data_IF_286410616756
#
_entry.id   IF_286410616756
#
_cell.length_a   1.000
_cell.length_b   1.000
_cell.length_c   1.000
_cell.angle_alpha   90.00
_cell.angle_beta   90.00
_cell.angle_gamma   90.00
#
_symmetry.space_group_name_H-M   'P 1'
#
loop_
_entity.id
_entity.type
_entity.pdbx_description
1 polymer ?
#
# COMPACT_ATOMS: atom_id res chain seq x y z
N UNK A 1 9.81 -6.29 16.42
CA UNK A 1 10.47 -5.12 15.19
C UNK A 1 9.37 -5.00 14.40
N UNK A 2 9.02 -3.92 13.97
CA UNK A 2 7.56 -3.96 12.87
C UNK A 2 8.70 -4.45 11.61
N UNK A 3 7.69 -5.49 10.81
CA UNK A 3 8.07 -6.01 9.61
C UNK A 3 8.53 -5.40 8.58
N UNK A 4 7.60 -4.00 8.54
CA UNK A 4 7.29 -2.98 7.27
C UNK A 4 7.66 -1.59 7.83
N UNK A 5 8.49 -0.76 7.00
CA UNK A 5 8.46 0.75 7.37
C UNK A 5 7.94 1.49 6.06
N UNK A 6 6.91 2.31 6.34
CA UNK A 6 5.75 2.82 5.19
C UNK A 6 6.57 4.10 5.03
N UNK A 7 7.13 4.11 3.83
CA UNK A 7 8.14 5.41 3.14
C UNK A 7 7.14 6.52 3.30
N UNK A 8 6.52 6.66 2.38
CA UNK A 8 5.56 7.49 1.92
C UNK A 8 4.01 6.77 1.95
N UNK A 9 2.99 7.84 1.48
CA UNK A 9 1.66 7.49 1.43
C UNK A 9 0.83 8.46 0.47
N UNK A 10 0.06 8.38 -0.59
CA UNK A 10 -0.29 9.03 -1.29
C UNK A 10 -1.52 9.18 -0.89
N UNK A 11 -2.37 9.95 -0.57
CA UNK A 11 -4.06 9.78 -0.16
C UNK A 11 -4.82 10.79 -2.01
N UNK A 12 -5.76 9.95 -2.74
CA UNK A 12 -6.12 10.22 -4.10
C UNK A 12 -7.27 10.62 -3.89
N UNK A 13 -7.82 11.70 -3.52
CA UNK A 13 -9.18 12.44 -3.38
C UNK A 13 -10.07 12.90 -4.29
N UNK A 14 -9.72 12.21 -5.62
CA UNK A 14 -10.02 12.79 -6.61
C UNK A 14 -11.89 13.01 -6.78
N UNK A 15 -12.17 14.18 -6.26
CA UNK A 15 -13.90 14.49 -6.50
C UNK A 15 -14.89 13.90 -6.84
N UNK A 16 -14.20 13.24 -7.77
CA UNK A 16 -15.62 12.88 -9.02
C UNK A 16 -15.39 11.59 -9.62
N UNK A 17 -14.05 10.73 -8.95
CA UNK A 17 -13.38 9.41 -9.02
C UNK A 17 -13.77 8.26 -7.90
N UNK A 18 -12.60 6.80 -8.38
CA UNK A 18 -12.45 6.15 -7.67
C UNK A 18 -11.52 6.47 -6.31
N UNK A 19 -11.39 7.14 -5.58
CA UNK A 19 -10.53 7.96 -4.33
C UNK A 19 -10.11 6.27 -4.02
N UNK A 20 -8.45 6.58 -3.76
CA UNK A 20 -7.37 5.73 -3.98
C UNK A 20 -6.42 6.21 -2.61
N UNK A 21 -5.89 5.34 -2.13
CA UNK A 21 -4.76 5.52 -0.65
C UNK A 21 -3.36 4.37 -1.15
N UNK A 22 -2.60 5.14 -2.00
CA UNK A 22 -1.13 4.17 -2.57
C UNK A 22 -0.57 4.13 -0.98
N UNK A 23 -0.21 3.15 -0.82
CA UNK A 23 1.35 3.13 0.33
C UNK A 23 2.30 2.65 0.18
N UNK A 24 3.16 3.16 0.25
CA UNK A 24 5.04 2.66 -0.13
C UNK A 24 5.71 2.36 1.18
N UNK A 25 5.96 1.39 1.01
CA UNK A 25 6.77 0.07 2.40
C UNK A 25 7.73 -0.20 1.62
N UNK A 26 8.61 -0.30 2.56
CA UNK A 26 10.01 -1.18 2.14
C UNK A 26 9.51 -2.18 3.75
N UNK A 27 10.05 -3.78 3.12
CA UNK A 27 9.54 -5.16 3.33
C UNK A 27 10.88 -5.78 3.39
N UNK A 28 11.81 -6.67 4.13
CA UNK A 28 12.64 -7.59 3.67
C UNK A 28 13.44 -7.25 2.69
N UNK A 29 13.98 -5.64 3.11
CA UNK A 29 15.10 -5.01 1.96
C UNK A 29 14.42 -4.80 0.59
N UNK A 30 13.03 -5.07 0.07
CA UNK A 30 12.21 -4.60 -0.78
C UNK A 30 11.19 -3.19 -0.81
N UNK A 31 11.39 -2.80 -1.66
CA UNK A 31 10.56 -1.48 -1.45
C UNK A 31 8.84 -2.06 -2.47
N UNK A 32 8.14 -1.83 -1.73
CA UNK A 32 6.54 -2.20 -2.18
C UNK A 32 6.13 -1.29 -2.06
N UNK A 33 4.60 -1.31 -3.12
CA UNK A 33 3.81 -0.13 -3.32
C UNK A 33 2.52 -0.98 -3.35
N UNK A 34 1.56 -0.65 -2.14
CA UNK A 34 0.09 -1.18 -2.41
C UNK A 34 -0.89 0.04 -2.49
N UNK A 35 -2.03 -0.18 -3.62
CA UNK A 35 -3.03 1.12 -3.50
C UNK A 35 -4.28 0.13 -3.19
N UNK A 36 -5.03 0.82 -2.20
CA UNK A 36 -6.37 0.83 -1.39
C UNK A 36 -7.30 1.43 -2.01
N UNK A 37 -8.71 0.69 -2.56
CA UNK A 37 -9.93 1.61 -2.56
C UNK A 37 -10.15 2.27 -0.89
N UNK A 38 -10.47 3.81 -1.24
CA UNK A 38 -10.23 4.58 0.03
C UNK A 38 -11.69 3.87 1.05
N UNK A 39 -12.90 4.10 -0.30
CA UNK A 39 -13.93 3.55 0.56
C UNK A 39 -14.00 2.34 1.59
N UNK A 40 -13.06 1.34 1.00
CA UNK A 40 -13.52 -0.11 2.21
C UNK A 40 -12.24 -0.20 2.22
N UNK A 41 -11.51 0.72 1.84
CA UNK A 41 -9.74 0.05 2.13
C UNK A 41 -9.43 -1.03 1.51
N UNK A 42 -10.14 -1.85 0.17
CA UNK A 42 -9.73 -3.34 -0.43
C UNK A 42 -8.68 -2.69 -1.39
N UNK A 43 -8.08 -3.77 -1.21
CA UNK A 43 -6.43 -3.95 -1.98
C UNK A 43 -6.74 -3.70 -3.62
N UNK A 44 -6.48 -2.61 -4.22
CA UNK A 44 -6.67 -2.73 -6.12
C UNK A 44 -5.76 -3.25 -6.32
N UNK A 45 -4.08 -3.34 -5.91
CA UNK A 45 -3.03 -3.25 -6.66
C UNK A 45 -1.83 -3.40 -5.40
N UNK A 46 -1.18 -4.41 -6.05
CA UNK A 46 0.36 -4.20 -5.00
C UNK A 46 1.61 -4.95 -6.04
N UNK A 47 2.50 -4.19 -5.92
CA UNK A 47 3.75 -3.96 -6.71
C UNK A 47 4.76 -4.11 -5.54
N UNK A 48 6.28 -4.59 -6.68
CA UNK A 48 7.29 -4.68 -5.40
C UNK A 48 8.33 -4.23 -6.73
N UNK A 49 9.28 -3.07 -6.05
CA UNK A 49 10.05 -2.63 -7.21
C UNK A 49 11.04 -3.10 -6.86
N UNK A 50 12.00 -4.36 -8.12
CA UNK A 50 13.05 -4.92 -7.82
C UNK A 50 13.72 -4.23 -9.16
N UNK A 51 15.13 -3.33 -8.59
CA UNK A 51 15.75 -3.12 -9.30
C UNK A 51 15.39 -1.67 -10.10
N UNK A 52 14.93 -1.73 -11.54
CA UNK A 52 14.39 -0.59 -12.06
C UNK A 52 12.60 -1.14 -12.97
N UNK A 53 12.15 -2.16 -12.41
CA UNK A 53 10.83 -2.31 -12.47
C UNK A 53 9.82 -2.89 -11.43
N UNK A 54 8.92 -2.48 -12.10
CA UNK A 54 8.06 -2.61 -10.86
C UNK A 54 6.93 -3.77 -11.36
N UNK A 55 7.32 -5.27 -10.28
CA UNK A 55 5.97 -6.42 -10.48
C UNK A 55 4.95 -6.58 -9.66
N UNK A 56 4.20 -6.91 -10.23
CA UNK A 56 3.04 -7.26 -9.44
C UNK A 56 3.28 -8.45 -8.41
N UNK A 57 3.37 -7.75 -7.19
CA UNK A 57 3.53 -8.84 -5.87
C UNK A 57 2.43 -9.20 -5.08
N UNK A 58 2.42 -10.44 -4.77
CA UNK A 58 1.61 -11.23 -3.79
C UNK A 58 2.57 -10.67 -2.24
N UNK A 59 1.32 -10.02 -1.49
CA UNK A 59 1.67 -9.90 -0.03
C UNK A 59 0.79 -10.77 0.78
N UNK A 60 1.80 -11.36 1.72
CA UNK A 60 1.13 -11.79 2.68
C UNK A 60 -0.12 -11.54 3.82
N UNK A 61 -1.30 -11.51 3.40
CA UNK A 61 -2.96 -11.18 3.98
C UNK A 61 -1.96 -10.59 5.30
N UNK A 62 -1.74 -11.25 6.31
CA UNK A 62 -1.01 -9.82 7.84
C UNK A 62 -0.45 -8.83 7.77
N UNK A 63 0.19 -8.96 6.53
CA UNK A 63 1.10 -7.46 5.80
C UNK A 63 -0.01 -6.36 5.15
N UNK A 64 -0.73 -7.00 4.70
CA UNK A 64 -2.30 -6.26 4.23
C UNK A 64 -3.10 -5.55 5.39
N UNK A 65 -3.39 -6.42 5.95
CA UNK A 65 -4.65 -6.17 7.53
C UNK A 65 -3.31 -4.86 8.27
N UNK A 66 -2.64 -5.71 8.43
CA UNK A 66 -1.52 -4.36 9.20
C UNK A 66 -1.65 -3.12 8.54
N UNK A 67 -1.18 -2.92 7.51
CA UNK A 67 -1.33 -1.77 6.63
C UNK A 67 -2.83 -0.82 6.57
N UNK A 68 -3.48 -1.70 6.21
CA UNK A 68 -5.00 -0.93 6.18
C UNK A 68 -5.43 -0.55 7.61
N UNK A 69 -4.88 -1.25 8.93
CA UNK A 69 -5.53 -0.28 10.40
C UNK A 69 -4.97 0.73 9.92
N UNK A 70 -3.54 0.63 9.86
CA UNK A 70 -2.21 1.88 9.66
C UNK A 70 -2.71 3.02 8.64
N UNK A 71 -3.23 2.67 8.08
CA UNK A 71 -3.88 3.67 6.57
C UNK A 71 -5.75 4.03 7.43
N UNK A 72 -6.24 3.45 7.74
CA UNK A 72 -7.49 3.70 8.17
C UNK A 72 -7.58 4.41 9.66
N UNK A 73 -5.88 4.62 10.47
CA UNK A 73 -6.01 5.45 11.48
C UNK A 73 -5.49 6.95 10.68
N UNK A 74 -5.21 6.75 9.97
CA UNK A 74 -4.54 8.02 8.92
C UNK A 74 -5.24 9.00 8.40
N UNK A 75 -6.70 8.07 7.48
CA UNK A 75 -7.57 9.02 6.80
C UNK A 75 -8.69 9.65 7.93
#
# INVERSE_FOLDING_TARGET
MKPYEIKNMIIDDEFDGEESVTADFTHKYKDYSITFKKEDLEVINTWVFEGNSSLPANLSGTIIESLREEIKKRI
#
